data_IF_418987986685
#
_entry.id   IF_418987986685
#
_cell.length_a   1.000
_cell.length_b   1.000
_cell.length_c   1.000
_cell.angle_alpha   90.00
_cell.angle_beta   90.00
_cell.angle_gamma   90.00
#
_symmetry.space_group_name_H-M   'P 1'
#
loop_
_entity.id
_entity.type
_entity.pdbx_description
1 polymer ?
#
# COMPACT_ATOMS: atom_id res chain seq x y z
N UNK A 1 -21.27 -20.86 -3.55
CA UNK A 1 -21.93 -19.40 -3.32
C UNK A 1 -20.92 -17.95 -3.93
N UNK A 2 -21.59 -17.78 -5.30
CA UNK A 2 -21.09 -16.46 -5.53
C UNK A 2 -20.81 -15.28 -4.20
N UNK A 3 -19.56 -14.53 -4.42
CA UNK A 3 -19.54 -13.35 -3.77
C UNK A 3 -19.95 -12.63 -4.70
N UNK A 4 -21.22 -11.80 -4.18
CA UNK A 4 -21.38 -10.85 -5.10
C UNK A 4 -20.37 -9.35 -5.06
N UNK A 5 -19.53 -9.22 -5.54
CA UNK A 5 -18.64 -8.74 -5.93
C UNK A 5 -19.20 -7.38 -6.23
N UNK A 6 -19.19 -5.64 -5.85
CA UNK A 6 -19.66 -4.52 -6.30
C UNK A 6 -20.32 -4.82 -7.70
N UNK A 7 -21.44 -4.92 -8.17
CA UNK A 7 -21.78 -5.28 -9.49
C UNK A 7 -21.68 -3.36 -10.06
N UNK A 8 -22.13 -2.55 -9.30
CA UNK A 8 -22.51 -1.05 -10.07
C UNK A 8 -21.91 -0.08 -9.46
N UNK A 9 -21.90 1.05 -10.07
CA UNK A 9 -21.87 2.65 -9.23
C UNK A 9 -22.58 2.61 -8.82
N UNK A 10 -24.16 2.84 -9.23
CA UNK A 10 -25.28 2.53 -8.36
C UNK A 10 -25.42 1.52 -7.17
N UNK A 11 -25.13 0.47 -6.92
CA UNK A 11 -24.83 -0.21 -6.34
C UNK A 11 -24.17 0.12 -4.84
N UNK A 12 -23.03 0.37 -5.41
CA UNK A 12 -21.98 0.75 -4.21
C UNK A 12 -22.63 2.30 -3.78
N UNK A 13 -22.84 3.08 -4.40
CA UNK A 13 -23.75 4.53 -3.92
C UNK A 13 -24.90 4.35 -2.95
N UNK A 14 -25.36 3.10 -3.02
CA UNK A 14 -26.88 2.44 -2.43
C UNK A 14 -25.79 1.84 -0.22
N UNK A 15 -24.56 1.56 -1.04
CA UNK A 15 -24.39 0.58 0.27
C UNK A 15 -23.06 1.31 0.87
N UNK A 16 -22.67 2.42 0.80
CA UNK A 16 -21.17 2.54 1.04
C UNK A 16 -21.65 3.47 2.04
N UNK A 17 -21.08 4.06 3.40
CA UNK A 17 -21.48 4.75 4.55
C UNK A 17 -21.36 6.29 4.45
N UNK A 18 -20.94 6.70 3.37
CA UNK A 18 -20.73 8.15 3.09
C UNK A 18 -20.89 8.50 1.82
N UNK A 19 -20.95 9.84 1.52
CA UNK A 19 -21.48 10.28 -0.04
C UNK A 19 -20.59 10.08 -1.00
N UNK A 20 -20.52 10.27 -1.83
CA UNK A 20 -19.45 10.12 -3.08
C UNK A 20 -19.40 10.84 -4.10
N UNK A 21 -18.62 11.77 -4.56
CA UNK A 21 -18.55 12.63 -5.46
C UNK A 21 -18.40 11.82 -6.92
N UNK A 22 -19.65 12.09 -8.09
CA UNK A 22 -19.18 11.96 -9.08
C UNK A 22 -18.07 12.81 -9.78
N UNK A 23 -17.47 11.92 -10.71
CA UNK A 23 -16.36 12.90 -11.71
C UNK A 23 -16.02 12.38 -12.76
N UNK A 24 -15.42 12.85 -13.94
CA UNK A 24 -14.85 12.55 -15.48
C UNK A 24 -13.62 12.44 -15.43
N UNK A 25 -12.78 11.25 -15.23
CA UNK A 25 -11.56 11.07 -16.01
C UNK A 25 -11.83 10.82 -17.31
N UNK A 26 -10.45 11.42 -17.87
CA UNK A 26 -9.74 11.42 -18.89
C UNK A 26 -8.94 10.58 -19.83
N UNK A 27 -9.10 10.13 -20.28
CA UNK A 27 -8.32 8.87 -21.10
C UNK A 27 -7.10 9.46 -21.76
N UNK A 28 -6.14 8.63 -21.22
CA UNK A 28 -4.54 9.03 -21.88
C UNK A 28 -4.41 7.60 -23.31
N UNK A 29 -4.02 8.33 -24.73
CA UNK A 29 -4.02 7.57 -25.64
C UNK A 29 -2.21 7.08 -25.41
N UNK A 30 -1.10 7.70 -24.59
CA UNK A 30 -0.35 7.19 -24.14
C UNK A 30 0.48 5.98 -23.63
N UNK A 31 -0.96 5.28 -22.81
CA UNK A 31 -0.94 4.48 -21.81
C UNK A 31 -0.26 3.09 -22.45
N UNK A 32 0.45 2.45 -21.61
CA UNK A 32 0.89 1.19 -21.85
C UNK A 32 0.28 0.03 -20.88
N UNK A 33 0.44 -1.05 -20.81
CA UNK A 33 0.49 -2.15 -19.78
C UNK A 33 1.72 -2.18 -19.21
N UNK A 34 2.06 -2.75 -17.95
CA UNK A 34 3.93 -3.09 -17.76
C UNK A 34 3.22 -4.23 -17.10
N UNK A 35 2.59 -4.17 -16.50
CA UNK A 35 2.02 -5.62 -15.55
C UNK A 35 0.92 -5.72 -15.48
N UNK A 36 0.40 -7.40 -15.21
CA UNK A 36 -0.83 -7.70 -14.95
C UNK A 36 -1.08 -8.61 -14.44
N UNK A 37 -1.91 -8.98 -13.17
CA UNK A 37 -1.76 -10.65 -12.86
C UNK A 37 -2.76 -11.35 -13.53
N UNK A 38 -2.58 -11.92 -14.00
CA UNK A 38 -3.37 -12.96 -15.05
C UNK A 38 -4.28 -13.90 -14.32
N UNK A 39 -3.97 -14.68 -13.15
CA UNK A 39 -4.73 -15.11 -12.31
C UNK A 39 -6.15 -14.46 -11.48
N UNK A 40 -5.45 -13.15 -10.79
CA UNK A 40 -6.29 -12.21 -10.64
C UNK A 40 -7.62 -11.67 -11.28
N UNK A 41 -6.75 -11.13 -12.65
CA UNK A 41 -7.94 -10.93 -13.75
C UNK A 41 -8.83 -12.11 -14.20
N UNK A 42 -8.57 -13.23 -14.10
CA UNK A 42 -9.44 -13.97 -14.91
C UNK A 42 -10.15 -14.92 -14.30
N UNK A 43 -9.94 -14.93 -13.08
CA UNK A 43 -10.77 -15.30 -11.80
C UNK A 43 -11.73 -14.06 -11.71
N UNK A 44 -11.54 -12.35 -11.81
CA UNK A 44 -12.84 -11.57 -11.16
C UNK A 44 -13.63 -11.06 -12.20
N UNK A 45 -12.72 -10.89 -13.28
CA UNK A 45 -13.18 -10.41 -15.23
C UNK A 45 -13.28 -11.94 -15.87
N UNK A 46 -14.41 -13.25 -15.76
CA UNK A 46 -14.70 -14.28 -16.63
C UNK A 46 -14.71 -13.58 -18.15
N UNK A 47 -15.56 -12.56 -18.24
CA UNK A 47 -15.75 -12.20 -19.67
C UNK A 47 -14.82 -11.52 -20.26
N UNK A 48 -13.05 -11.18 -20.13
CA UNK A 48 -12.40 -11.19 -20.30
C UNK A 48 -11.49 -12.37 -21.05
N UNK A 49 -12.02 -13.56 -20.76
CA UNK A 49 -11.50 -14.73 -21.15
C UNK A 49 -11.77 -14.86 -22.44
N UNK A 50 -10.91 -16.06 -23.30
CA UNK A 50 -11.36 -16.47 -24.35
C UNK A 50 -10.96 -17.93 -24.94
N UNK A 51 -11.26 -18.31 -25.93
CA UNK A 51 -10.91 -20.05 -25.96
C UNK A 51 -8.93 -19.86 -26.28
N UNK A 52 -8.62 -18.90 -26.37
CA UNK A 52 -7.07 -18.70 -26.25
C UNK A 52 -6.88 -18.19 -25.30
N UNK A 53 -5.48 -18.49 -24.69
CA UNK A 53 -4.71 -17.44 -24.13
C UNK A 53 -3.82 -16.20 -24.50
N UNK A 54 -3.57 -16.23 -25.25
CA UNK A 54 -3.33 -15.20 -26.32
C UNK A 54 -3.96 -14.00 -26.44
N UNK A 55 -5.43 -14.79 -27.13
CA UNK A 55 -6.64 -13.50 -26.90
C UNK A 55 -7.14 -12.85 -25.77
N UNK A 56 -7.14 -13.70 -24.79
CA UNK A 56 -7.24 -13.23 -23.11
C UNK A 56 -6.67 -12.47 -22.95
N UNK A 57 -5.14 -12.87 -22.74
CA UNK A 57 -4.05 -11.28 -22.75
C UNK A 57 -4.27 -10.08 -23.62
N UNK A 58 -4.74 -10.58 -25.10
CA UNK A 58 -4.95 -9.04 -25.72
C UNK A 58 -5.92 -7.98 -25.18
N UNK A 59 -7.04 -9.47 -24.68
CA UNK A 59 -8.29 -8.20 -24.03
C UNK A 59 -7.84 -7.89 -22.75
N UNK A 60 -6.98 -8.53 -21.90
CA UNK A 60 -6.74 -7.53 -20.83
C UNK A 60 -5.69 -6.73 -21.07
N UNK A 61 -4.80 -6.62 -22.03
CA UNK A 61 -4.53 -4.97 -22.36
C UNK A 61 -4.83 -4.23 -22.67
N UNK A 62 -5.92 -4.15 -23.67
CA UNK A 62 -7.38 -3.25 -24.15
C UNK A 62 -7.83 -2.79 -22.69
N UNK A 63 -8.40 -3.96 -21.87
CA UNK A 63 -9.31 -3.29 -20.87
C UNK A 63 -8.19 -2.49 -19.53
N UNK A 64 -7.31 -3.23 -19.74
CA UNK A 64 -6.31 -2.29 -18.59
C UNK A 64 -5.99 -1.07 -18.98
N UNK A 65 -5.91 -0.93 -20.61
CA UNK A 65 -5.61 0.53 -21.27
C UNK A 65 -6.58 1.59 -21.27
N UNK A 66 -7.76 0.83 -21.65
CA UNK A 66 -9.28 1.55 -21.56
C UNK A 66 -9.38 1.95 -19.95
N UNK A 67 -8.89 1.95 -18.77
CA UNK A 67 -8.72 2.67 -17.61
C UNK A 67 -7.58 3.12 -17.15
N UNK A 68 -6.86 3.56 -18.21
CA UNK A 68 -5.76 4.86 -18.30
C UNK A 68 -6.25 6.12 -18.03
N UNK A 69 -6.55 6.70 -16.95
CA UNK A 69 -7.52 8.19 -16.92
C UNK A 69 -7.35 9.00 -16.04
N UNK A 70 -6.90 10.22 -16.06
CA UNK A 70 -6.34 11.04 -15.26
C UNK A 70 -7.57 12.38 -14.94
N UNK A 71 -7.48 12.64 -13.93
CA UNK A 71 -8.69 13.79 -13.37
C UNK A 71 -8.53 15.15 -14.68
N UNK A 72 -9.57 15.70 -14.47
CA UNK A 72 -9.18 17.05 -14.87
C UNK A 72 -7.77 18.20 -14.74
N UNK A 73 -7.58 18.48 -13.55
CA UNK A 73 -6.48 18.88 -12.53
C UNK A 73 -5.32 18.57 -13.50
N UNK A 74 -5.06 17.56 -14.25
CA UNK A 74 -3.60 17.16 -15.01
C UNK A 74 -3.88 17.54 -16.60
N UNK A 75 -4.95 17.50 -16.98
CA UNK A 75 -4.94 17.80 -18.40
C UNK A 75 -4.82 18.76 -19.07
N UNK A 76 -5.01 20.64 -18.68
CA UNK A 76 -4.13 21.23 -19.25
C UNK A 76 -2.67 21.69 -19.16
N UNK A 77 -2.45 20.90 -17.98
CA UNK A 77 -0.95 21.07 -17.42
C UNK A 77 -0.93 21.23 -16.03
N UNK A 78 -0.09 21.70 -15.15
CA UNK A 78 0.31 22.38 -13.98
C UNK A 78 1.62 22.53 -13.92
N UNK A 79 1.64 22.95 -12.55
CA UNK A 79 3.03 23.20 -11.85
C UNK A 79 3.46 21.27 -11.42
N UNK A 80 2.98 20.66 -11.58
CA UNK A 80 3.50 19.43 -11.61
C UNK A 80 3.56 18.63 -13.09
N UNK A 81 3.26 19.05 -13.74
CA UNK A 81 3.18 17.85 -15.27
C UNK A 81 3.20 19.23 -16.23
N UNK A 82 3.47 18.88 -17.40
CA UNK A 82 3.24 19.62 -18.90
C UNK A 82 1.40 19.44 -19.55
N UNK A 83 1.13 19.65 -20.08
CA UNK A 83 -0.41 19.79 -20.68
C UNK A 83 -0.05 18.28 -21.52
N UNK A 84 -1.78 17.09 -21.52
CA UNK A 84 -1.68 15.80 -21.83
C UNK A 84 -2.26 15.73 -23.34
N UNK A 85 -1.82 15.07 -24.14
CA UNK A 85 -2.20 14.39 -25.07
C UNK A 85 -3.77 14.07 -24.38
N UNK A 86 -5.05 14.11 -25.52
CA UNK A 86 -5.83 14.02 -24.99
C UNK A 86 -6.84 13.30 -26.40
N UNK A 87 -7.67 11.77 -26.10
CA UNK A 87 -8.03 11.18 -27.33
C UNK A 87 -9.81 11.91 -27.04
N UNK A 88 -10.07 12.62 -26.07
CA UNK A 88 -11.72 13.17 -25.89
C UNK A 88 -12.41 12.38 -25.52
N UNK A 89 -11.86 11.07 -25.10
CA UNK A 89 -12.58 10.28 -24.58
C UNK A 89 -12.27 10.34 -23.08
N UNK A 90 -13.85 10.20 -22.43
CA UNK A 90 -13.78 10.56 -20.83
C UNK A 90 -14.74 9.05 -20.22
N UNK A 91 -14.31 8.95 -19.03
CA UNK A 91 -14.60 7.59 -18.06
C UNK A 91 -15.28 8.30 -16.95
N UNK A 92 -16.65 7.57 -16.33
CA UNK A 92 -17.55 8.09 -15.49
C UNK A 92 -16.76 7.46 -14.25
N UNK A 93 -16.36 7.75 -13.38
CA UNK A 93 -16.25 7.72 -11.63
C UNK A 93 -16.76 8.00 -11.01
N UNK A 94 -16.37 7.43 -9.49
CA UNK A 94 -16.86 8.49 -8.56
C UNK A 94 -15.74 8.12 -7.64
N UNK A 95 -15.59 9.37 -6.93
CA UNK A 95 -14.46 9.20 -5.85
C UNK A 95 -14.97 9.31 -4.37
N UNK A 96 -14.79 8.28 -3.44
CA UNK A 96 -15.08 8.76 -2.53
C UNK A 96 -14.51 9.49 -1.44
N UNK A 97 -15.26 9.86 -0.34
CA UNK A 97 -14.60 11.02 0.47
C UNK A 97 -13.25 10.67 0.84
N UNK A 98 -12.12 11.90 0.99
CA UNK A 98 -10.21 11.00 1.65
C UNK A 98 -9.75 10.46 0.57
N UNK A 99 -10.60 10.28 -0.72
CA UNK A 99 -9.53 9.39 -1.44
C UNK A 99 -8.92 10.45 -2.32
N UNK A 100 -7.56 10.71 -1.91
CA UNK A 100 -6.70 11.72 -2.44
C UNK A 100 -5.97 11.41 -3.76
N UNK A 101 -5.95 10.11 -4.27
CA UNK A 101 -5.05 9.55 -5.03
C UNK A 101 -6.35 8.40 -6.15
N UNK A 102 -7.09 8.08 -5.67
CA UNK A 102 -7.98 7.04 -6.14
C UNK A 102 -9.13 7.47 -6.59
N UNK A 103 -9.82 6.59 -8.08
CA UNK A 103 -11.06 6.37 -8.20
C UNK A 103 -11.61 5.02 -8.34
N UNK A 104 -13.05 4.71 -8.34
CA UNK A 104 -13.96 3.74 -8.68
C UNK A 104 -14.06 3.98 -10.16
N UNK A 105 -14.72 2.81 -11.10
CA UNK A 105 -14.70 2.52 -12.57
C UNK A 105 -15.38 1.64 -12.39
N UNK A 106 -16.43 2.01 -13.16
CA UNK A 106 -16.99 0.71 -14.14
C UNK A 106 -16.23 0.06 -15.36
N UNK A 107 -15.66 -0.76 -14.94
CA UNK A 107 -14.92 -1.94 -15.57
C UNK A 107 -15.24 -1.73 -17.40
N UNK A 108 -16.56 -2.44 -17.07
CA UNK A 108 -17.22 -2.96 -18.49
C UNK A 108 -17.60 -1.81 -19.39
N UNK A 109 -18.26 -0.72 -18.23
CA UNK A 109 -18.39 0.46 -19.02
C UNK A 109 -17.21 0.96 -19.77
N UNK A 110 -15.87 1.30 -18.83
CA UNK A 110 -14.80 1.63 -19.65
C UNK A 110 -14.69 1.10 -20.77
N UNK A 111 -14.77 0.06 -21.50
CA UNK A 111 -14.58 -0.58 -22.27
C UNK A 111 -15.66 -0.44 -23.18
N UNK A 112 -16.64 0.41 -23.16
CA UNK A 112 -17.77 0.36 -23.74
C UNK A 112 -18.58 -0.54 -24.06
N UNK A 113 -18.38 -1.65 -23.37
CA UNK A 113 -19.42 -3.10 -22.89
C UNK A 113 -20.56 -3.05 -22.17
N UNK A 114 -21.92 -2.98 -22.52
CA UNK A 114 -22.84 -2.38 -21.88
C UNK A 114 -23.61 -3.68 -21.68
N UNK A 115 -23.33 -4.92 -22.71
CA UNK A 115 -23.98 -6.00 -22.46
C UNK A 115 -23.76 -7.26 -21.67
N UNK A 116 -22.83 -6.79 -20.72
CA UNK A 116 -22.24 -7.69 -19.79
C UNK A 116 -23.42 -7.24 -18.90
N UNK A 117 -23.91 -8.69 -18.33
CA UNK A 117 -25.02 -9.10 -17.16
C UNK A 117 -24.01 -8.51 -15.80
N UNK A 118 -25.00 -7.60 -15.05
CA UNK A 118 -25.06 -7.08 -13.96
C UNK A 118 -24.13 -8.10 -13.14
N UNK A 119 -24.17 -9.24 -12.83
CA UNK A 119 -23.71 -10.58 -11.97
C UNK A 119 -22.30 -10.34 -12.60
N UNK A 120 -21.90 -10.18 -13.83
CA UNK A 120 -20.45 -10.05 -14.06
C UNK A 120 -20.00 -9.29 -14.38
N UNK A 121 -20.50 -7.52 -13.95
CA UNK A 121 -19.99 -6.42 -13.76
C UNK A 121 -19.00 -6.04 -12.74
N UNK A 122 -18.23 -5.60 -12.68
CA UNK A 122 -17.35 -5.43 -11.36
C UNK A 122 -16.57 -3.95 -11.69
N UNK A 123 -16.68 -3.18 -10.46
CA UNK A 123 -15.93 -2.07 -9.95
C UNK A 123 -14.64 -2.65 -9.99
N UNK A 124 -13.61 -1.69 -10.24
CA UNK A 124 -11.96 -1.23 -10.12
C UNK A 124 -11.83 0.10 -9.34
N UNK A 125 -10.93 -0.25 -8.19
CA UNK A 125 -10.54 1.25 -7.42
C UNK A 125 -8.87 1.51 -8.41
N UNK A 126 -9.13 2.46 -9.44
CA UNK A 126 -7.50 3.02 -9.83
C UNK A 126 -7.04 3.91 -8.94
N UNK A 127 -5.99 3.71 -8.51
CA UNK A 127 -4.96 4.29 -7.70
C UNK A 127 -3.97 5.24 -8.71
N UNK A 128 -3.75 6.58 -8.47
CA UNK A 128 -2.80 7.22 -8.98
C UNK A 128 -3.65 7.63 -10.41
N UNK A 129 -4.77 8.15 -10.15
CA UNK A 129 -5.67 8.99 -11.33
C UNK A 129 -5.51 10.27 -10.78
N UNK A 130 -4.93 11.03 -10.48
CA UNK A 130 -4.69 12.36 -9.60
C UNK A 130 -5.43 12.88 -8.45
N UNK A 131 -5.56 14.18 -8.61
CA UNK A 131 -6.52 14.90 -7.33
C UNK A 131 -8.26 15.33 -7.13
N UNK A 132 -9.05 15.07 -6.34
CA UNK A 132 -10.13 15.71 -6.70
C UNK A 132 -10.59 16.51 -7.59
N UNK A 133 -11.81 16.38 -8.01
CA UNK A 133 -12.21 17.59 -8.67
C UNK A 133 -12.36 19.35 -8.24
N UNK A 134 -12.01 19.98 -9.10
CA UNK A 134 -11.62 21.28 -8.28
C UNK A 134 -10.79 21.67 -7.85
N UNK A 135 -9.96 20.77 -7.39
CA UNK A 135 -8.61 20.69 -6.71
C UNK A 135 -7.42 21.37 -7.81
N UNK A 136 -6.36 21.80 -7.49
CA UNK A 136 -5.30 22.07 -8.31
C UNK A 136 -3.82 21.25 -7.74
N UNK A 137 -3.05 20.70 -8.53
CA UNK A 137 -2.08 19.96 -8.11
C UNK A 137 -1.27 20.66 -7.76
N UNK A 138 -0.26 20.16 -6.73
CA UNK A 138 0.65 20.57 -6.11
C UNK A 138 1.85 19.69 -6.03
N UNK A 139 3.02 20.52 -5.83
CA UNK A 139 4.57 19.85 -5.92
C UNK A 139 4.69 19.27 -4.59
N UNK A 140 3.70 19.15 -3.80
CA UNK A 140 3.83 18.71 -2.44
C UNK A 140 3.04 17.54 -1.85
N UNK A 141 3.77 16.90 -0.61
CA UNK A 141 3.93 15.24 -0.65
C UNK A 141 2.26 14.57 -0.72
N UNK A 142 2.15 13.34 -1.81
CA UNK A 142 0.70 13.19 -1.83
C UNK A 142 -0.09 13.97 -2.47
N UNK A 143 0.02 15.35 -2.49
CA UNK A 143 -0.85 16.29 -3.39
C UNK A 143 -0.94 16.43 -4.60
N UNK A 144 -0.14 15.50 -5.62
CA UNK A 144 -0.53 15.63 -6.72
C UNK A 144 -0.99 14.64 -7.41
N UNK A 145 -1.79 13.87 -6.54
CA UNK A 145 -3.34 12.96 -6.89
C UNK A 145 -2.41 11.79 -7.69
N UNK A 146 -1.12 11.93 -8.16
CA UNK A 146 -0.72 10.63 -9.31
C UNK A 146 0.49 9.63 -8.36
N UNK A 147 0.58 8.48 -9.25
CA UNK A 147 1.35 8.03 -8.53
C UNK A 147 2.84 7.86 -9.22
N UNK A 148 3.96 7.40 -8.75
CA UNK A 148 5.00 7.62 -10.01
C UNK A 148 5.08 5.67 -10.23
N UNK A 149 6.01 5.39 -10.86
CA UNK A 149 6.38 3.67 -11.52
C UNK A 149 7.28 3.34 -10.13
N UNK A 150 7.71 3.70 -9.66
CA UNK A 150 8.71 3.05 -9.00
C UNK A 150 7.62 2.81 -7.64
N UNK A 151 6.83 3.77 -7.26
CA UNK A 151 5.97 3.42 -6.29
C UNK A 151 5.15 2.37 -6.52
N UNK A 152 4.45 2.58 -7.58
CA UNK A 152 3.43 1.01 -8.00
C UNK A 152 4.20 -0.54 -8.23
N UNK A 153 5.59 -0.36 -8.58
CA UNK A 153 5.91 -1.45 -8.70
C UNK A 153 6.13 -2.14 -7.11
N UNK A 154 6.35 -1.12 -6.50
CA UNK A 154 6.67 -1.57 -5.22
C UNK A 154 6.23 -1.82 -3.82
N UNK A 155 4.40 -0.99 -4.70
CA UNK A 155 3.43 -1.61 -4.00
C UNK A 155 3.12 -3.10 -4.40
N UNK A 156 3.29 -3.55 -5.45
CA UNK A 156 3.33 -4.81 -5.56
C UNK A 156 3.80 -5.78 -5.25
N UNK A 157 5.34 -6.00 -5.19
CA UNK A 157 6.21 -6.29 -4.47
C UNK A 157 5.88 -6.53 -3.37
N UNK A 158 5.65 -5.13 -2.42
CA UNK A 158 5.13 -5.35 -1.02
C UNK A 158 3.94 -6.37 -0.81
N UNK A 159 2.72 -5.93 -1.92
CA UNK A 159 1.49 -6.96 -1.49
C UNK A 159 1.90 -8.27 -1.66
N UNK A 160 2.91 -9.04 -3.05
CA UNK A 160 3.38 -10.33 -2.67
C UNK A 160 4.25 -11.05 -1.83
N UNK A 161 4.84 -10.20 -0.85
CA UNK A 161 5.34 -10.69 0.18
C UNK A 161 4.82 -10.89 1.34
N UNK A 162 3.54 -9.96 1.47
CA UNK A 162 2.75 -9.64 2.33
C UNK A 162 1.83 -11.00 2.47
N UNK A 163 1.42 -11.15 0.93
CA UNK A 163 0.53 -12.80 0.68
C UNK A 163 1.37 -14.21 1.37
N UNK A 164 2.38 -13.58 0.53
CA UNK A 164 3.46 -15.53 1.03
C UNK A 164 3.79 -14.85 2.31
N UNK A 165 3.79 -14.33 3.15
CA UNK A 165 3.90 -14.28 4.72
C UNK A 165 2.31 -14.83 5.41
N UNK A 166 1.43 -14.27 4.83
CA UNK A 166 0.06 -14.82 5.08
C UNK A 166 -0.63 -16.32 5.29
N UNK A 167 0.38 -16.83 3.64
CA UNK A 167 0.06 -17.99 2.86
C UNK A 167 0.95 -18.99 4.20
N UNK A 168 2.21 -18.53 4.36
CA UNK A 168 2.80 -19.59 5.45
C UNK A 168 2.84 -19.76 6.19
N UNK A 169 1.82 -18.71 7.20
CA UNK A 169 1.51 -18.65 8.46
C UNK A 169 0.10 -19.14 8.65
N UNK A 170 -0.38 -19.67 7.53
CA UNK A 170 -2.06 -19.97 7.55
C UNK A 170 -2.94 -19.01 7.73
N UNK A 171 -2.65 -17.75 7.80
CA UNK A 171 -3.61 -16.60 8.24
C UNK A 171 -4.66 -16.21 7.62
N UNK A 172 -6.08 -16.41 7.99
CA UNK A 172 -7.10 -16.11 6.98
C UNK A 172 -7.38 -14.82 6.94
N UNK A 173 -6.06 -13.80 7.07
CA UNK A 173 -6.07 -12.42 6.15
C UNK A 173 -6.19 -12.57 4.91
N UNK A 174 -6.48 -11.55 3.51
CA UNK A 174 -6.02 -11.70 2.67
C UNK A 174 -5.26 -10.02 1.96
N UNK A 175 -4.69 -10.20 0.93
CA UNK A 175 -4.49 -8.81 0.24
C UNK A 175 -5.51 -8.42 -0.89
N UNK A 176 -5.72 -7.24 -0.78
CA UNK A 176 -6.47 -6.89 -1.98
C UNK A 176 -5.81 -6.97 -3.41
N UNK A 177 -6.34 -7.46 -4.30
CA UNK A 177 -6.14 -8.44 -5.38
C UNK A 177 -5.79 -6.60 -6.37
N UNK A 178 -4.21 -6.88 -6.61
CA UNK A 178 -4.22 -6.13 -7.72
C UNK A 178 -3.98 -6.69 -9.12
N UNK A 179 -4.82 -5.65 -10.04
CA UNK A 179 -5.05 -6.52 -11.61
C UNK A 179 -4.20 -6.25 -12.81
N UNK A 180 -3.40 -4.65 -12.32
CA UNK A 180 -2.50 -4.20 -13.53
C UNK A 180 -1.66 -3.01 -12.36
N UNK A 181 -0.58 -2.64 -13.58
CA UNK A 181 0.00 -1.62 -13.53
C UNK A 181 0.23 -0.76 -15.01
N UNK A 182 0.11 0.13 -14.88
CA UNK A 182 -0.17 0.87 -15.82
C UNK A 182 0.41 1.90 -16.57
N UNK A 183 1.38 2.20 -17.26
CA UNK A 183 2.63 3.68 -17.27
C UNK A 183 1.38 4.59 -18.00
N UNK A 184 1.10 5.78 -17.37
CA UNK A 184 0.20 6.85 -17.49
C UNK A 184 1.13 7.48 -19.07
N UNK A 185 2.40 6.97 -19.69
CA UNK A 185 3.21 7.76 -20.57
C UNK A 185 3.46 9.25 -20.57
N UNK A 186 3.20 9.66 -19.26
CA UNK A 186 3.58 11.01 -19.01
C UNK A 186 4.58 11.03 -17.67
N UNK A 187 5.24 12.59 -17.14
CA UNK A 187 6.02 12.34 -16.38
C UNK A 187 5.48 13.24 -15.01
N UNK A 188 5.60 13.64 -14.11
CA UNK A 188 5.50 14.36 -12.91
C UNK A 188 6.55 14.73 -12.07
N UNK A 189 6.69 16.21 -11.91
CA UNK A 189 7.45 16.84 -11.02
C UNK A 189 6.79 16.63 -9.48
N UNK A 190 7.15 15.46 -8.38
CA UNK A 190 6.99 15.17 -7.17
C UNK A 190 8.11 16.14 -5.74
N UNK A 191 7.72 16.14 -4.90
CA UNK A 191 9.02 16.46 -3.97
C UNK A 191 9.57 16.26 -3.59
N UNK A 192 10.08 14.13 -4.42
CA UNK A 192 10.74 13.27 -3.51
C UNK A 192 11.97 13.25 -5.23
N UNK A 193 10.99 13.23 -6.15
CA UNK A 193 11.95 13.20 -7.92
C UNK A 193 11.16 13.94 -8.90
N UNK A 194 11.89 14.30 -9.17
CA UNK A 194 11.82 15.78 -10.38
C UNK A 194 11.33 14.74 -11.57
N UNK A 195 10.64 14.88 -12.47
CA UNK A 195 9.71 14.50 -13.79
C UNK A 195 9.86 12.40 -13.57
N UNK A 196 9.28 12.27 -12.64
CA UNK A 196 8.92 10.93 -12.43
C UNK A 196 8.16 10.16 -13.17
N UNK A 197 8.12 9.15 -13.53
CA UNK A 197 7.42 8.35 -14.67
C UNK A 197 6.42 8.26 -14.09
N UNK A 198 4.96 8.89 -14.49
CA UNK A 198 3.77 8.50 -13.99
C UNK A 198 2.92 7.14 -14.57
N UNK A 199 2.60 6.27 -13.32
CA UNK A 199 1.69 4.93 -13.08
C UNK A 199 0.14 4.79 -12.44
N UNK A 200 -0.26 4.13 -13.13
CA UNK A 200 -1.57 4.04 -12.26
C UNK A 200 -1.55 2.31 -12.22
N UNK A 201 -2.40 1.84 -10.73
CA UNK A 201 -2.61 0.77 -10.20
C UNK A 201 -4.15 0.55 -10.51
N UNK A 202 -4.34 -0.72 -11.18
CA UNK A 202 -5.62 -1.02 -11.31
C UNK A 202 -6.06 -2.53 -10.48
N UNK A 203 -6.74 -2.14 -9.23
CA UNK A 203 -7.19 -3.08 -8.10
C UNK A 203 -8.61 -2.95 -8.32
N UNK A 204 -8.54 -4.14 -7.08
CA UNK A 204 -10.44 -4.84 -7.19
C UNK A 204 -10.77 -3.52 -6.33
N UNK A 205 -12.13 -2.84 -6.32
CA UNK A 205 -12.58 -1.98 -5.36
C UNK A 205 -13.37 -2.56 -4.48
N UNK A 206 -13.15 -1.82 -3.20
CA UNK A 206 -13.65 -1.90 -1.51
C UNK A 206 -14.17 -0.40 -1.21
N UNK A 207 -14.80 -1.26 -0.26
CA UNK A 207 -15.11 0.16 1.20
C UNK A 207 -14.10 0.13 1.53
N UNK A 208 -14.07 2.13 2.18
CA UNK A 208 -13.32 2.28 3.12
C UNK A 208 -14.11 2.67 4.30
N UNK A 209 -13.52 2.59 5.69
CA UNK A 209 -14.33 3.04 6.72
C UNK A 209 -15.07 3.97 6.39
N UNK A 210 -16.26 4.73 7.18
CA UNK A 210 -16.91 6.10 7.33
C UNK A 210 -15.53 7.10 7.68
N UNK A 211 -15.66 8.46 7.46
CA UNK A 211 -14.82 9.31 8.02
C UNK A 211 -13.39 9.10 8.16
N UNK A 212 -12.86 7.40 7.21
CA UNK A 212 -11.25 7.33 6.88
C UNK A 212 -10.94 6.94 8.50
N UNK A 213 -11.51 6.51 9.40
CA UNK A 213 -11.37 5.69 10.68
C UNK A 213 -10.82 4.77 10.53
N UNK A 214 -9.49 4.90 9.92
CA UNK A 214 -8.59 3.69 9.97
C UNK A 214 -8.20 3.27 11.44
N UNK A 215 -7.68 4.33 12.52
CA UNK A 215 -7.62 4.06 13.61
C UNK A 215 -8.84 3.36 14.14
N UNK A 216 -8.80 2.01 14.61
CA UNK A 216 -9.95 1.24 15.52
C UNK A 216 -9.70 1.85 16.86
N UNK A 217 -10.29 1.49 17.53
CA UNK A 217 -10.96 1.68 19.09
C UNK A 217 -9.60 0.39 20.25
N UNK A 218 -9.09 0.86 20.95
CA UNK A 218 -8.43 -0.42 22.03
C UNK A 218 -9.07 -1.72 21.85
N UNK A 219 -8.40 -2.47 21.74
CA UNK A 219 -8.95 -4.20 22.06
C UNK A 219 -10.09 -4.24 20.88
N UNK A 220 -10.41 -3.45 19.79
CA UNK A 220 -11.40 -4.16 19.14
C UNK A 220 -10.97 -5.29 18.52
N UNK A 221 -11.67 -5.82 17.84
CA UNK A 221 -11.37 -6.63 16.87
C UNK A 221 -10.10 -6.31 16.00
N UNK A 222 -10.23 -4.99 14.82
CA UNK A 222 -9.69 -4.61 13.79
C UNK A 222 -8.05 -3.98 14.55
N UNK A 223 -8.25 -3.38 15.70
CA UNK A 223 -6.84 -3.31 16.94
C UNK A 223 -6.16 -4.13 16.90
N UNK A 224 -6.61 -5.50 17.25
CA UNK A 224 -5.51 -6.73 18.08
C UNK A 224 -5.50 -7.25 16.71
N UNK A 225 -6.05 -7.00 15.18
CA UNK A 225 -5.74 -7.77 13.65
C UNK A 225 -4.13 -7.39 13.32
N UNK A 226 -4.82 -6.25 13.55
CA UNK A 226 -3.01 -4.71 13.14
C UNK A 226 -2.28 -5.33 13.83
N UNK A 227 -2.35 -5.23 15.46
CA UNK A 227 -1.20 -5.49 16.18
C UNK A 227 -0.64 -6.78 16.08
N UNK A 228 -1.45 -7.84 15.77
CA UNK A 228 -1.00 -9.07 14.92
C UNK A 228 -0.75 -9.36 14.07
N UNK A 229 -0.65 -8.80 12.91
CA UNK A 229 -0.56 -8.73 11.64
C UNK A 229 0.98 -8.06 11.45
N UNK A 230 1.23 -6.67 12.33
CA UNK A 230 2.89 -5.96 12.24
C UNK A 230 3.36 -7.01 13.28
N UNK A 231 3.18 -7.72 14.09
CA UNK A 231 3.81 -8.63 14.89
C UNK A 231 4.46 -9.36 14.05
N UNK A 232 3.72 -9.96 13.25
CA UNK A 232 3.89 -11.66 12.29
C UNK A 232 4.90 -10.49 11.37
N UNK A 233 4.45 -9.29 10.54
CA UNK A 233 5.50 -9.17 9.87
C UNK A 233 6.87 -8.54 10.36
N UNK A 234 7.22 -7.97 11.36
CA UNK A 234 8.35 -8.34 12.24
C UNK A 234 8.78 -9.52 12.42
N UNK A 235 8.05 -10.48 12.69
CA UNK A 235 9.00 -11.78 12.24
C UNK A 235 9.15 -11.82 11.05
N UNK A 236 9.23 -10.87 10.15
CA UNK A 236 9.98 -11.35 8.79
C UNK A 236 10.90 -10.44 8.59
N UNK A 237 11.08 -9.57 9.57
CA UNK A 237 11.68 -8.32 9.15
C UNK A 237 11.55 -7.29 7.93
N UNK A 238 9.84 -7.28 7.67
CA UNK A 238 9.19 -6.42 7.45
C UNK A 238 8.45 -5.63 8.45
N UNK A 239 8.17 -4.59 8.21
CA UNK A 239 7.55 -3.11 9.01
C UNK A 239 6.60 -2.38 8.12
N UNK A 240 5.13 -2.42 8.55
CA UNK A 240 4.38 -0.79 8.39
C UNK A 240 5.02 0.16 8.74
N UNK A 241 5.95 0.90 10.04
CA UNK A 241 6.54 1.62 10.89
C UNK A 241 7.48 2.61 10.13
N UNK A 242 7.13 3.35 9.25
CA UNK A 242 8.21 3.72 8.32
C UNK A 242 8.71 5.03 9.18
N UNK A 243 10.16 5.25 9.04
CA UNK A 243 10.81 6.47 9.75
C UNK A 243 10.92 7.00 9.50
N UNK A 244 9.87 7.70 8.28
CA UNK A 244 9.74 9.40 8.12
C UNK A 244 8.24 9.76 8.67
N UNK A 245 7.28 9.19 9.34
CA UNK A 245 6.22 9.03 9.98
C UNK A 245 6.99 8.97 11.79
N UNK A 246 7.81 9.15 12.02
CA UNK A 246 8.41 9.41 13.16
C UNK A 246 7.88 10.02 14.25
N UNK A 247 7.62 9.80 15.52
CA UNK A 247 7.53 11.03 16.87
C UNK A 247 9.14 10.77 17.13
N UNK A 248 9.57 11.78 16.52
CA UNK A 248 11.40 11.88 17.08
C UNK A 248 11.25 12.77 19.08
N UNK A 249 11.15 12.00 20.05
CA UNK A 249 11.68 12.44 21.39
C UNK A 249 12.62 12.97 22.02
N UNK A 250 13.37 13.99 21.70
CA UNK A 250 14.50 14.63 22.60
C UNK A 250 14.73 15.92 23.45
N UNK A 251 15.49 15.70 23.89
CA UNK A 251 16.06 16.84 25.00
C UNK A 251 16.66 17.94 24.35
N UNK A 252 16.14 19.27 24.74
CA UNK A 252 16.55 20.41 24.90
C UNK A 252 16.60 21.20 25.94
N UNK A 253 17.65 21.74 26.40
CA UNK A 253 17.79 22.19 27.46
C UNK A 253 16.92 21.79 28.67
N UNK A 254 17.41 20.51 28.95
CA UNK A 254 16.80 19.90 29.95
C UNK A 254 15.17 19.76 29.71
N UNK A 255 14.71 20.26 28.83
CA UNK A 255 13.20 19.67 28.61
C UNK A 255 12.85 18.90 27.33
N UNK A 256 12.06 17.97 27.68
CA UNK A 256 11.42 17.25 26.13
C UNK A 256 10.82 18.10 25.08
N UNK A 257 10.90 17.45 24.03
CA UNK A 257 10.28 18.26 23.19
C UNK A 257 10.29 16.64 22.14
N UNK A 258 8.94 17.36 21.24
CA UNK A 258 9.16 16.32 19.97
C UNK A 258 8.36 17.21 19.05
N UNK A 259 9.44 16.33 17.82
CA UNK A 259 8.83 16.48 16.60
C UNK A 259 8.31 15.55 15.30
N UNK A 260 7.67 15.39 14.62
CA UNK A 260 7.20 14.93 13.38
C UNK A 260 7.48 15.07 12.04
N UNK A 261 7.71 14.16 11.40
CA UNK A 261 8.24 14.30 9.83
C UNK A 261 9.34 15.65 10.05
N UNK A 262 10.20 15.79 11.24
CA UNK A 262 10.53 17.70 11.10
C UNK A 262 10.05 18.19 11.07
N UNK A 263 9.13 18.63 11.76
CA UNK A 263 8.46 19.84 12.29
C UNK A 263 7.92 19.63 13.99
N UNK A 264 8.58 20.48 14.47
CA UNK A 264 8.19 20.51 16.08
C UNK A 264 6.69 20.85 16.22
N UNK A 265 5.74 19.82 17.36
CA UNK A 265 4.76 19.87 18.14
C UNK A 265 4.73 20.52 19.05
N UNK A 266 4.65 21.96 18.82
CA UNK A 266 4.02 22.86 20.04
C UNK A 266 2.91 22.52 21.21
N UNK A 267 2.49 21.65 20.68
CA UNK A 267 1.06 21.19 21.50
C UNK A 267 1.26 20.70 22.36
N UNK A 268 2.51 19.69 22.00
CA UNK A 268 2.85 18.56 23.31
C UNK A 268 3.98 19.19 23.80
N UNK A 269 4.45 19.50 25.16
CA UNK A 269 4.77 20.06 26.17
C UNK A 269 5.58 19.13 27.00
N UNK A 270 6.52 19.37 27.29
CA UNK A 270 7.48 18.62 28.13
C UNK A 270 6.82 17.95 29.40
N UNK A 271 5.81 18.39 30.15
CA UNK A 271 4.67 18.13 31.48
C UNK A 271 3.79 16.31 30.28
N UNK A 272 3.59 17.19 29.15
CA UNK A 272 2.57 15.94 28.18
C UNK A 272 3.65 14.75 28.05
N UNK A 273 5.10 15.13 27.37
CA UNK A 273 6.13 13.89 26.80
C UNK A 273 6.18 13.37 28.50
N UNK A 274 6.24 13.86 30.08
CA UNK A 274 6.48 12.98 31.12
C UNK A 274 5.61 11.79 31.41
N UNK A 275 4.36 12.88 31.40
CA UNK A 275 3.04 11.73 31.16
C UNK A 275 3.08 10.60 30.61
N UNK A 276 3.07 10.48 29.43
CA UNK A 276 3.32 9.85 28.56
C UNK A 276 4.53 9.14 28.52
N UNK A 277 5.56 9.54 29.10
CA UNK A 277 6.77 8.76 29.67
C UNK A 277 6.33 6.98 30.98
N UNK A 278 5.62 8.14 31.92
CA UNK A 278 5.43 7.46 33.21
C UNK A 278 4.04 6.26 32.52
N UNK A 279 2.79 6.95 31.63
CA UNK A 279 2.01 5.90 31.66
C UNK A 279 2.08 4.77 30.63
N UNK A 280 3.28 4.64 29.39
CA UNK A 280 3.57 3.99 28.68
C UNK A 280 4.42 2.95 29.12
N UNK A 281 5.34 3.69 30.18
CA UNK A 281 6.70 3.09 30.61
C UNK A 281 7.77 3.72 29.41
N UNK A 282 7.86 4.75 29.01
CA UNK A 282 8.80 5.55 27.82
C UNK A 282 10.26 5.47 28.57
N UNK A 283 11.28 4.82 27.63
CA UNK A 283 12.67 5.80 27.64
C UNK A 283 12.76 6.72 27.17
N UNK A 284 13.20 8.06 27.35
CA UNK A 284 13.65 8.91 26.53
C UNK A 284 15.22 9.44 26.67
N UNK A 285 16.01 9.77 25.67
CA UNK A 285 14.88 9.93 23.76
C UNK A 285 15.07 8.80 23.17
N UNK A 286 13.95 8.96 22.25
CA UNK A 286 13.61 7.26 21.23
C UNK A 286 12.57 7.82 20.66
N UNK A 287 12.69 6.93 19.38
CA UNK A 287 11.88 7.57 17.94
C UNK A 287 10.77 6.49 18.42
N UNK A 288 9.35 6.71 18.35
CA UNK A 288 7.96 6.03 18.72
C UNK A 288 7.68 6.20 16.74
N UNK A 289 7.58 5.46 16.68
CA UNK A 289 6.65 4.95 15.10
C UNK A 289 5.58 3.81 15.17
N UNK A 290 4.53 4.59 13.96
CA UNK A 290 3.06 4.62 14.14
C UNK A 290 3.12 3.16 13.04
N UNK A 291 2.50 2.26 13.85
CA UNK A 291 1.75 0.91 12.74
C UNK A 291 0.63 1.94 11.72
N UNK A 292 1.18 1.49 10.59
CA UNK A 292 0.01 1.92 9.32
C UNK A 292 -0.03 0.58 8.27
N UNK A 293 -1.05 0.06 9.54
CA UNK A 293 -1.93 -1.19 8.26
C UNK A 293 -3.30 -0.76 8.62
N UNK A 294 -3.39 -0.88 6.71
CA UNK A 294 -4.33 -0.24 7.08
C UNK A 294 -5.40 -1.67 6.24
N UNK A 295 -6.63 -1.70 6.61
CA UNK A 295 -8.10 -3.12 6.42
C UNK A 295 -8.73 -2.24 5.83
N UNK A 296 -9.39 -3.02 4.70
CA UNK A 296 -11.09 -2.52 4.11
C UNK A 296 -11.71 -3.66 4.35
N UNK A 297 -12.61 -3.82 3.86
CA UNK A 297 -14.18 -4.47 3.97
C UNK A 297 -14.26 -4.58 3.05
N UNK A 298 -14.32 -5.73 2.27
CA UNK A 298 -15.29 -6.20 1.08
C UNK A 298 -16.78 -6.35 1.14
N UNK A 299 -17.41 -6.34 2.28
CA UNK A 299 -18.90 -6.13 2.39
C UNK A 299 -18.59 -5.27 3.91
N UNK A 300 -19.90 -4.41 3.55
CA UNK A 300 -19.86 -4.02 5.50
C UNK A 300 -20.39 -4.94 6.67
N UNK A 301 -19.99 -6.02 6.57
CA UNK A 301 -20.44 -6.88 7.36
C UNK A 301 -19.51 -6.93 8.54
N UNK A 302 -19.68 -6.58 9.72
CA UNK A 302 -19.01 -6.50 11.19
C UNK A 302 -17.94 -7.97 11.27
N UNK A 303 -18.59 -9.01 10.49
CA UNK A 303 -17.91 -10.07 10.51
C UNK A 303 -16.44 -10.37 10.04
N UNK A 304 -15.76 -10.42 11.04
CA UNK A 304 -14.09 -10.44 10.84
C UNK A 304 -13.67 -11.17 9.91
N UNK A 305 -14.64 -12.01 9.01
CA UNK A 305 -14.14 -13.10 8.01
C UNK A 305 -13.32 -12.47 6.40
N UNK A 306 -14.14 -11.07 5.97
CA UNK A 306 -13.42 -10.57 4.93
C UNK A 306 -12.71 -8.84 4.72
N UNK A 307 -11.79 -9.29 5.96
CA UNK A 307 -10.41 -8.09 5.58
C UNK A 307 -9.62 -7.99 4.90
N UNK A 308 -9.62 -7.28 3.90
CA UNK A 308 -8.67 -7.11 2.97
C UNK A 308 -7.57 -6.35 3.45
N UNK A 309 -6.37 -6.56 3.51
CA UNK A 309 -5.62 -5.39 3.69
C UNK A 309 -4.98 -4.82 2.64
N UNK A 310 -4.58 -3.18 2.88
CA UNK A 310 -4.89 -2.40 1.48
C UNK A 310 -3.51 -1.59 1.80
N UNK A 311 -3.11 -0.69 0.57
CA UNK A 311 -1.84 -0.22 0.89
C UNK A 311 -0.72 -0.48 0.86
N UNK A 312 -0.21 -0.56 0.21
CA UNK A 312 1.08 -1.28 0.57
C UNK A 312 2.53 -0.58 0.13
N UNK A 313 2.54 0.67 0.13
CA UNK A 313 3.22 2.00 -0.47
C UNK A 313 4.64 1.93 1.17
N UNK A 314 3.85 1.71 2.74
CA UNK A 314 4.71 2.33 3.50
C UNK A 314 5.34 1.09 4.04
N UNK A 315 5.08 0.06 3.64
CA UNK A 315 6.23 -1.85 3.80
C UNK A 315 7.44 -1.51 3.88
N UNK A 316 8.11 -1.78 4.43
CA UNK A 316 9.86 -1.97 4.47
C UNK A 316 10.42 -2.87 5.42
N UNK A 317 11.50 -3.72 4.63
CA UNK A 317 12.26 -4.38 5.08
C UNK A 317 12.71 -3.43 6.55
N UNK A 318 12.88 -3.84 7.88
CA UNK A 318 14.00 -2.95 8.53
C UNK A 318 15.07 -3.96 9.10
N UNK A 319 16.01 -3.46 9.83
CA UNK A 319 17.36 -3.44 10.46
C UNK A 319 16.69 -3.40 11.79
N UNK A 320 16.09 -4.33 12.67
CA UNK A 320 15.68 -4.22 14.36
C UNK A 320 16.95 -3.72 15.04
N UNK A 321 18.45 -3.55 14.58
CA UNK A 321 18.99 -3.31 15.43
C UNK A 321 19.09 -1.42 15.90
N UNK A 322 18.55 -0.38 15.35
CA UNK A 322 18.52 0.55 15.85
C UNK A 322 16.62 0.42 16.92
N UNK A 323 17.24 0.98 18.13
CA UNK A 323 15.90 0.81 19.23
C UNK A 323 14.64 1.65 18.76
N UNK A 324 13.56 1.35 18.94
CA UNK A 324 12.63 2.27 19.08
C UNK A 324 11.11 1.95 19.67
N UNK A 325 10.53 2.69 19.64
CA UNK A 325 9.28 2.34 20.44
C UNK A 325 7.82 2.22 18.87
N UNK A 326 7.45 1.00 19.05
CA UNK A 326 6.35 0.99 18.13
C UNK A 326 4.31 0.83 18.91
N UNK A 327 4.27 1.81 18.06
CA UNK A 327 2.72 1.77 18.28
C UNK A 327 2.07 1.97 17.67
N UNK A 328 0.93 0.85 17.95
CA UNK A 328 -0.48 0.34 17.46
C UNK A 328 -1.52 1.58 17.94
N UNK A 329 -1.71 2.76 16.76
CA UNK A 329 -2.79 3.68 17.13
C UNK A 329 -3.90 3.11 17.29
N UNK A 330 -4.45 4.19 18.50
CA UNK A 330 -6.32 3.67 19.18
C UNK A 330 -6.87 5.31 19.29
N UNK A 331 -8.23 5.01 18.71
CA UNK A 331 -8.74 6.48 18.73
C UNK A 331 -9.55 7.06 20.19
N UNK A 332 -9.41 5.75 21.04
CA UNK A 332 -9.97 6.19 22.63
C UNK A 332 -8.57 6.01 23.60
N UNK A 333 -7.66 6.25 22.81
CA UNK A 333 -6.31 6.16 23.86
C UNK A 333 -5.95 8.01 23.78
N UNK A 334 -4.72 8.26 24.57
CA UNK A 334 -4.59 9.65 25.31
C UNK A 334 -3.25 9.53 24.10
N UNK A 335 -3.36 10.54 22.91
CA UNK A 335 -2.56 10.49 21.74
C UNK A 335 -2.95 10.07 20.33
N UNK A 336 -3.79 8.61 20.79
CA UNK A 336 -4.26 7.65 19.65
C UNK A 336 -2.97 6.43 19.83
N UNK A 337 -2.65 6.65 21.33
CA UNK A 337 -1.30 5.38 21.53
C UNK A 337 -2.43 3.95 22.09
N UNK A 338 -2.11 3.19 21.52
CA UNK A 338 -2.89 2.09 21.99
C UNK A 338 -1.95 1.21 21.97
N UNK A 339 -1.46 0.46 21.97
CA UNK A 339 -0.26 -1.06 22.33
C UNK A 339 0.90 -0.55 22.23
N UNK A 340 1.97 -0.49 22.75
CA UNK A 340 2.99 0.28 22.83
C UNK A 340 3.58 -0.74 23.08
N UNK A 341 4.85 -0.99 22.03
CA UNK A 341 6.03 -2.17 21.89
C UNK A 341 7.26 -1.79 21.97
N UNK A 342 8.60 -2.44 22.26
CA UNK A 342 10.04 -1.49 22.55
C UNK A 342 10.23 -2.46 21.34
N UNK A 343 11.02 -2.33 20.46
CA UNK A 343 11.51 -2.96 19.01
C UNK A 343 13.01 -2.73 19.15
N UNK A 344 13.92 -3.48 18.69
CA UNK A 344 15.39 -3.58 18.86
C UNK A 344 16.09 -3.51 20.40
N UNK A 345 17.79 -3.64 20.53
CA UNK A 345 18.61 -3.59 21.13
C UNK A 345 18.77 -4.84 22.20
N UNK A 346 19.39 -4.85 22.91
CA UNK A 346 20.13 -6.40 23.72
C UNK A 346 19.04 -6.25 25.02
N UNK A 347 18.08 -5.76 25.16
CA UNK A 347 16.93 -6.16 26.12
C UNK A 347 16.09 -7.06 25.87
N UNK A 348 16.18 -8.16 25.71
CA UNK A 348 15.47 -9.15 26.32
C UNK A 348 14.15 -9.79 25.95
N UNK A 349 12.92 -8.84 25.60
CA UNK A 349 11.42 -8.33 25.57
C UNK A 349 11.40 -8.95 24.04
N UNK A 350 11.99 -9.19 22.96
CA UNK A 350 11.64 -9.87 22.05
C UNK A 350 11.38 -11.58 22.45
N UNK A 351 12.65 -11.99 23.10
CA UNK A 351 12.93 -13.41 23.50
C UNK A 351 11.88 -13.69 24.00
N UNK A 352 10.79 -13.41 24.91
CA UNK A 352 9.88 -13.98 25.71
C UNK A 352 8.51 -13.99 24.70
N UNK A 353 8.40 -13.74 23.43
CA UNK A 353 7.19 -13.60 22.99
C UNK A 353 7.70 -14.84 21.74
N UNK A 354 9.01 -14.74 21.60
CA UNK A 354 9.49 -15.79 20.45
C UNK A 354 9.78 -16.98 21.37
N UNK A 355 9.79 -17.26 22.36
CA UNK A 355 10.10 -18.42 23.27
C UNK A 355 8.51 -19.64 22.80
N UNK A 356 6.96 -18.34 23.12
CA UNK A 356 5.68 -19.01 22.86
C UNK A 356 5.73 -19.44 21.59
N UNK A 357 6.40 -18.74 20.90
CA UNK A 357 6.16 -19.22 18.88
C UNK A 357 7.09 -20.29 19.15
N UNK A 358 8.16 -20.59 18.82
CA UNK A 358 8.73 -21.62 19.34
C UNK A 358 8.17 -23.13 19.56
N UNK A 359 7.24 -23.10 20.25
CA UNK A 359 6.63 -24.46 19.93
C UNK A 359 5.21 -24.27 19.06
N UNK A 360 5.07 -23.76 18.62
CA UNK A 360 4.66 -23.84 17.23
C UNK A 360 5.82 -24.59 16.30
N UNK A 361 5.83 -25.55 15.39
CA UNK A 361 6.93 -26.64 14.87
C UNK A 361 7.05 -25.71 13.59
N UNK A 362 6.75 -24.02 13.05
CA UNK A 362 7.18 -23.62 11.94
C UNK A 362 8.49 -22.64 12.20
N UNK A 363 8.85 -22.46 13.61
CA UNK A 363 9.54 -21.28 14.47
C UNK A 363 10.98 -21.65 14.79
N UNK A 364 11.36 -23.17 14.37
CA UNK A 364 12.66 -23.38 14.95
C UNK A 364 13.64 -23.24 14.11
N UNK A 365 13.75 -21.81 14.21
CA UNK A 365 15.44 -21.65 13.52
C UNK A 365 15.31 -19.78 12.89
N UNK A 366 16.08 -19.45 13.19
CA UNK A 366 16.89 -17.77 12.36
C UNK A 366 16.97 -16.39 13.24
N UNK A 367 18.14 -16.20 13.62
CA UNK A 367 18.59 -15.14 13.52
C UNK A 367 19.17 -14.55 11.91
N UNK A 368 18.65 -13.61 11.46
CA UNK A 368 19.15 -13.24 10.15
C UNK A 368 20.74 -13.24 10.10
N UNK A 369 21.65 -13.82 9.18
CA UNK A 369 22.93 -13.87 9.10
C UNK A 369 23.37 -12.43 8.84
N UNK A 370 23.91 -11.00 9.32
CA UNK A 370 24.54 -9.76 8.92
C UNK A 370 25.26 -10.20 7.12
N UNK A 371 25.89 -11.31 7.28
CA UNK A 371 26.93 -11.63 5.97
C UNK A 371 26.12 -11.39 4.44
N UNK A 372 24.80 -12.25 4.80
CA UNK A 372 23.47 -11.92 3.55
C UNK A 372 22.92 -10.10 3.25
N UNK A 373 23.07 -9.17 4.16
CA UNK A 373 23.39 -7.73 4.34
C UNK A 373 24.26 -7.32 3.14
N UNK A 374 25.47 -7.90 3.70
CA UNK A 374 26.81 -7.94 3.29
C UNK A 374 27.00 -7.87 1.71
N UNK A 375 26.57 -8.90 1.25
CA UNK A 375 26.23 -9.25 -0.50
C UNK A 375 25.43 -8.13 -1.34
N UNK A 376 25.12 -7.31 -0.90
CA UNK A 376 24.56 -6.37 -1.32
C UNK A 376 25.26 -4.47 -0.93
N UNK A 377 26.45 -4.98 -0.22
CA UNK A 377 27.11 -3.70 0.82
C UNK A 377 27.77 -2.86 -0.13
N UNK A 378 27.79 -2.44 -1.53
CA UNK A 378 28.06 -1.52 -1.83
C UNK A 378 26.76 -0.24 -1.99
N UNK A 379 26.24 -0.25 -1.16
CA UNK A 379 25.48 0.79 -1.16
C UNK A 379 25.05 0.91 0.71
N UNK A 380 25.41 3.06 1.09
CA UNK A 380 25.50 3.16 2.25
C UNK A 380 24.24 3.33 3.13
N UNK A 381 24.55 2.54 4.66
CA UNK A 381 23.34 2.54 5.50
C UNK A 381 22.38 3.59 5.90
N UNK A 382 22.05 4.32 5.17
CA UNK A 382 20.81 5.13 5.36
C UNK A 382 19.69 5.40 4.29
N UNK A 383 19.26 4.01 4.83
CA UNK A 383 17.50 4.04 4.32
C UNK A 383 16.88 2.48 4.63
N UNK A 384 16.21 2.25 5.72
CA UNK A 384 15.37 0.93 5.62
C UNK A 384 14.48 0.91 4.65
N UNK A 385 14.32 1.86 3.85
CA UNK A 385 13.46 1.52 2.30
C UNK A 385 13.81 1.20 1.54
N UNK A 386 15.35 1.22 1.30
CA UNK A 386 16.38 0.30 0.08
C UNK A 386 15.94 -0.52 -0.60
N UNK A 387 15.47 -1.76 -0.22
CA UNK A 387 15.85 -2.95 -0.81
C UNK A 387 14.93 -3.33 -2.04
N UNK A 388 13.45 -2.94 -1.21
CA UNK A 388 12.77 -3.35 -2.12
C UNK A 388 12.61 -2.27 -3.51
N UNK A 389 12.77 -0.97 -2.82
CA UNK A 389 12.51 -0.21 -3.88
C UNK A 389 13.97 -0.26 -5.01
N UNK A 390 14.99 -0.66 -4.47
CA UNK A 390 16.08 -0.75 -5.42
C UNK A 390 15.62 -2.13 -6.53
N UNK A 391 14.63 -3.27 -6.08
CA UNK A 391 14.53 -4.23 -6.53
C UNK A 391 13.74 -3.97 -7.46
N UNK A 392 12.65 -2.70 -6.98
CA UNK A 392 11.68 -2.19 -8.00
C UNK A 392 11.67 -1.05 -9.27
N UNK A 393 13.27 -0.48 -8.73
CA UNK A 393 14.41 0.18 -9.89
C UNK A 393 14.70 -0.89 -10.93
N UNK A 394 15.30 -1.99 -10.81
CA UNK A 394 15.72 -3.04 -11.54
C UNK A 394 14.26 -3.27 -12.16
N UNK A 395 13.21 -3.71 -11.80
CA UNK A 395 12.23 -4.39 -12.12
C UNK A 395 11.95 -2.73 -13.44
N UNK A 396 11.49 -1.85 -13.07
CA UNK A 396 11.28 -0.91 -14.37
C UNK A 396 12.45 -0.28 -15.04
N UNK A 397 13.57 -0.28 -14.39
CA UNK A 397 14.76 -0.33 -15.81
C UNK A 397 14.47 -1.59 -16.97
N UNK A 398 14.05 -2.51 -16.47
CA UNK A 398 13.41 -3.78 -17.52
C UNK A 398 12.51 -3.67 -17.70
N UNK A 399 11.37 -3.26 -17.57
CA UNK A 399 10.03 -2.97 -18.20
C UNK A 399 10.36 -1.61 -18.65
N UNK A 400 10.95 -0.39 -18.72
CA UNK A 400 10.94 0.44 -19.77
C UNK A 400 12.63 0.08 -20.89
N UNK A 401 12.93 -1.08 -21.17
CA UNK A 401 13.99 -1.75 -22.08
C UNK A 401 12.79 -2.52 -23.14
N UNK A 402 11.99 -2.89 -22.96
CA UNK A 402 10.68 -3.37 -23.42
C UNK A 402 11.00 -5.27 -23.17
N UNK A 403 12.77 -5.70 -22.29
CA UNK A 403 12.91 -6.85 -22.18
C UNK A 403 12.49 -7.58 -21.07
N UNK A 404 11.32 -7.28 -20.71
CA UNK A 404 11.27 -8.38 -19.91
C UNK A 404 8.79 -8.54 -19.86
N UNK A 405 8.21 -8.95 -19.24
CA UNK A 405 7.10 -9.12 -19.83
C UNK A 405 6.33 -9.83 -18.34
N UNK A 406 4.91 -9.55 -18.06
CA UNK A 406 4.60 -9.66 -16.53
C UNK A 406 4.79 -11.28 -16.38
N UNK A 407 4.85 -12.13 -17.12
CA UNK A 407 5.33 -13.29 -16.50
C UNK A 407 7.02 -13.52 -15.54
N UNK A 408 7.62 -12.65 -16.30
CA UNK A 408 9.44 -12.49 -15.94
C UNK A 408 9.28 -11.68 -14.51
N UNK A 409 8.19 -10.75 -15.03
CA UNK A 409 8.13 -9.98 -13.63
C UNK A 409 7.93 -10.69 -12.11
N UNK A 410 6.71 -11.53 -12.42
CA UNK A 410 6.01 -12.65 -11.56
C UNK A 410 6.95 -13.52 -11.12
N UNK A 411 7.91 -14.02 -12.00
CA UNK A 411 9.13 -15.30 -11.95
C UNK A 411 9.81 -14.09 -10.83
N UNK A 412 10.34 -13.06 -11.56
CA UNK A 412 11.13 -12.87 -10.62
C UNK A 412 11.61 -11.99 -8.97
N UNK A 413 9.89 -11.41 -8.78
CA UNK A 413 9.28 -11.32 -7.51
C UNK A 413 9.58 -12.20 -6.78
N UNK A 414 8.62 -13.86 -7.23
CA UNK A 414 8.79 -14.38 -6.72
C UNK A 414 10.00 -15.51 -6.09
N UNK A 415 11.02 -15.47 -7.24
CA UNK A 415 12.44 -15.19 -6.85
C UNK A 415 13.11 -14.67 -5.73
N UNK A 416 13.02 -13.37 -5.45
CA UNK A 416 12.90 -12.39 -4.72
C UNK A 416 12.36 -12.84 -3.42
N UNK A 417 11.40 -12.98 -3.23
CA UNK A 417 10.60 -13.29 -2.11
C UNK A 417 11.40 -14.83 -1.74
N UNK A 418 11.54 -15.78 -2.18
CA UNK A 418 12.09 -17.16 -2.35
C UNK A 418 13.30 -16.89 -1.71
N UNK A 419 14.19 -15.91 -2.00
CA UNK A 419 15.45 -15.38 -1.61
C UNK A 419 15.53 -15.17 -0.39
N UNK A 420 14.50 -14.08 0.07
CA UNK A 420 14.36 -13.28 1.58
C UNK A 420 13.76 -14.60 2.48
N UNK A 421 13.41 -15.46 1.97
CA UNK A 421 12.51 -16.55 2.99
C UNK A 421 13.27 -17.67 3.34
N UNK A 422 14.39 -18.15 1.98
CA UNK A 422 15.18 -19.23 2.33
C UNK A 422 16.14 -18.99 3.03
N UNK A 423 16.88 -17.70 2.88
CA UNK A 423 18.07 -17.38 4.09
C UNK A 423 17.38 -18.07 5.54
N UNK A 424 16.34 -17.98 5.54
CA UNK A 424 15.62 -18.18 7.33
C UNK A 424 15.91 -19.52 7.42
N UNK A 425 15.70 -20.61 6.44
CA UNK A 425 14.82 -21.98 6.75
C UNK A 425 16.38 -22.53 6.43
N UNK A 426 17.18 -22.17 6.14
CA UNK A 426 18.55 -22.88 6.15
C UNK A 426 19.57 -23.15 7.14
N UNK A 427 19.12 -21.68 8.25
CA UNK A 427 19.97 -21.58 8.88
C UNK A 427 18.80 -22.04 10.06
#
# INVERSE_FOLDING_TARGET
>A
MTEHLFSTISWYKQHCLYEVSDEKLHVLDTASVLYFDYNAVTRDFPWLCSDSKQKTIKNILDWATSMAAVSKGHIDGSNVNTPLSRNGKTINAIRPPRYGRASIIDSAKAMGMNDISEEQRRLCDIKGCGIRPNLVAQAAPHSTGLLTLIEAVTEIINRKIIERIFDISDLPHKCLPYYAVVDMGFRHDGVYEKSARTALIIRRAHFRPKDNDEISKYNSSKHKDISYIEKLLNLFCITSTASDVALEVYSDHDQWRCRFAGQELDWLTHEHLLTLAEEYQLSFPNQIRLTNIQMADEKHDEERQSRLLVDFSQYCFTDFSAPYYEVTPAVDKPLNFGNVRWIGGDHGSSSIHFQNLKNNRFFNKSRLDPDVLLHFENLSPSKEYSKVVKFGHEIVASLSKGNADSSEIDQRISEFIDLAFDCRLSS
#
